data_IF_030963561012
#
_entry.id   IF_030963561012
#
_cell.length_a   1.000
_cell.length_b   1.000
_cell.length_c   1.000
_cell.angle_alpha   90.00
_cell.angle_beta   90.00
_cell.angle_gamma   90.00
#
_symmetry.space_group_name_H-M   'P 1'
#
loop_
_entity.id
_entity.type
_entity.pdbx_description
1 polymer ?
#
# COMPACT_ATOMS: atom_id res chain seq x y z
N UNK A 1 52.25 -44.22 67.87
CA UNK A 1 51.03 -44.07 68.21
C UNK A 1 50.09 -44.68 67.38
N UNK A 2 48.91 -45.15 67.71
CA UNK A 2 47.77 -46.06 66.44
C UNK A 2 47.28 -44.97 65.64
N UNK A 3 47.51 -45.57 64.35
CA UNK A 3 46.32 -44.35 63.47
C UNK A 3 44.99 -46.15 63.34
N UNK A 4 44.22 -45.23 64.23
CA UNK A 4 42.90 -46.38 64.16
C UNK A 4 42.18 -45.75 63.03
N UNK A 5 42.14 -46.16 62.08
CA UNK A 5 41.50 -45.87 60.72
C UNK A 5 40.10 -46.77 60.89
N UNK A 6 39.37 -46.84 61.85
CA UNK A 6 37.43 -46.96 62.03
C UNK A 6 37.22 -47.22 60.36
N UNK A 7 37.92 -48.65 59.86
CA UNK A 7 36.85 -49.00 58.66
C UNK A 7 35.29 -49.25 58.66
N UNK A 8 34.67 -48.46 58.76
CA UNK A 8 33.44 -47.82 59.10
C UNK A 8 31.93 -49.12 58.47
N UNK A 9 32.39 -49.64 57.41
CA UNK A 9 31.94 -50.59 56.31
C UNK A 9 32.24 -51.34 56.00
N UNK A 10 33.11 -52.34 57.03
CA UNK A 10 33.52 -53.54 56.72
C UNK A 10 32.86 -55.27 56.09
N UNK A 11 31.66 -55.45 56.70
CA UNK A 11 30.52 -56.21 56.89
C UNK A 11 28.87 -55.87 55.96
N UNK A 12 29.08 -54.81 55.72
CA UNK A 12 27.66 -54.14 54.20
C UNK A 12 27.42 -55.20 53.35
N UNK A 13 26.35 -56.06 53.23
CA UNK A 13 25.87 -56.92 52.37
C UNK A 13 26.01 -56.03 50.78
N UNK A 14 26.72 -56.85 49.87
CA UNK A 14 26.70 -55.90 48.47
C UNK A 14 25.42 -55.73 48.53
N UNK A 15 24.33 -56.53 48.59
CA UNK A 15 22.55 -56.37 47.84
C UNK A 15 22.38 -54.79 48.81
N UNK A 16 22.88 -54.43 49.24
CA UNK A 16 22.43 -53.16 50.74
C UNK A 16 23.36 -51.96 49.94
N UNK A 17 24.67 -52.33 49.20
CA UNK A 17 24.99 -50.97 47.94
C UNK A 17 24.42 -51.27 46.55
N UNK A 18 23.89 -52.32 46.08
CA UNK A 18 23.50 -51.99 44.77
C UNK A 18 21.84 -51.69 45.25
N UNK A 19 20.91 -51.71 46.63
CA UNK A 19 19.74 -51.21 46.29
C UNK A 19 20.08 -49.20 46.83
N UNK A 20 20.95 -49.01 47.39
CA UNK A 20 21.49 -47.77 47.68
C UNK A 20 22.26 -47.23 46.21
N UNK A 21 22.39 -47.90 45.43
CA UNK A 21 23.20 -47.56 44.23
C UNK A 21 21.80 -46.95 43.19
N UNK A 22 20.91 -47.95 43.28
CA UNK A 22 19.59 -47.90 42.96
C UNK A 22 18.76 -46.79 43.37
N UNK A 23 18.99 -46.71 44.61
CA UNK A 23 18.02 -45.24 45.21
C UNK A 23 18.12 -43.86 44.44
N UNK A 24 19.95 -43.91 44.68
CA UNK A 24 20.91 -42.52 44.24
C UNK A 24 20.31 -42.44 43.03
N UNK A 25 20.28 -43.39 42.10
CA UNK A 25 20.24 -43.13 40.54
C UNK A 25 18.32 -42.75 39.86
N UNK A 26 17.38 -42.93 41.19
CA UNK A 26 16.44 -42.90 40.95
C UNK A 26 16.05 -41.63 41.41
N UNK A 27 16.80 -41.27 42.57
CA UNK A 27 17.19 -39.97 42.96
C UNK A 27 17.46 -38.74 42.30
N UNK A 28 18.43 -39.24 41.65
CA UNK A 28 19.83 -38.18 40.10
C UNK A 28 18.32 -38.22 39.38
N UNK A 29 17.51 -39.40 38.91
CA UNK A 29 17.12 -39.02 37.70
C UNK A 29 15.89 -38.09 37.88
N UNK A 30 14.86 -37.99 39.07
CA UNK A 30 13.62 -37.26 39.51
C UNK A 30 14.40 -35.63 39.64
N UNK A 31 15.25 -36.13 40.51
CA UNK A 31 16.13 -34.54 40.38
C UNK A 31 16.48 -33.70 38.88
N UNK A 32 17.13 -34.37 37.85
CA UNK A 32 17.15 -34.06 36.61
C UNK A 32 16.01 -34.04 35.56
N UNK A 33 14.96 -34.62 35.83
CA UNK A 33 13.55 -34.39 35.78
C UNK A 33 12.68 -33.33 35.97
N UNK A 34 13.17 -32.95 37.06
CA UNK A 34 12.63 -31.55 38.10
C UNK A 34 13.55 -30.32 37.20
N UNK A 35 14.47 -30.44 37.92
CA UNK A 35 15.41 -29.59 37.23
C UNK A 35 15.63 -29.24 35.38
N UNK A 36 15.40 -29.76 34.50
CA UNK A 36 15.09 -29.64 32.90
C UNK A 36 13.82 -29.22 32.91
N UNK A 37 12.94 -29.05 33.86
CA UNK A 37 11.17 -28.70 34.04
C UNK A 37 10.75 -27.41 34.39
N UNK A 38 11.63 -27.14 35.47
CA UNK A 38 11.84 -25.74 36.13
C UNK A 38 11.92 -24.68 35.50
N UNK A 39 11.21 -23.74 35.77
CA UNK A 39 10.80 -22.77 35.40
C UNK A 39 10.83 -21.41 36.12
N UNK A 40 11.93 -20.72 35.70
CA UNK A 40 12.07 -19.77 36.76
C UNK A 40 11.03 -18.22 36.34
N UNK A 41 9.75 -18.67 37.53
CA UNK A 41 9.15 -17.36 37.40
C UNK A 41 9.58 -16.16 37.00
N UNK A 42 11.00 -16.14 37.65
CA UNK A 42 10.65 -14.09 37.67
C UNK A 42 11.36 -14.28 36.43
N UNK A 43 12.30 -14.98 35.40
CA UNK A 43 12.57 -14.25 34.65
C UNK A 43 11.76 -14.75 33.23
N UNK A 44 10.62 -14.53 33.23
CA UNK A 44 9.41 -14.76 32.30
C UNK A 44 9.63 -13.52 30.99
N UNK A 45 9.45 -14.24 30.11
CA UNK A 45 10.14 -13.25 28.57
C UNK A 45 8.60 -13.24 27.75
N UNK A 46 8.25 -12.49 28.14
CA UNK A 46 6.63 -12.44 27.40
C UNK A 46 6.74 -10.89 26.90
N UNK A 47 5.73 -10.81 25.99
CA UNK A 47 6.36 -9.35 24.56
C UNK A 47 4.68 -9.44 24.84
N UNK A 48 4.44 -8.06 24.37
CA UNK A 48 2.71 -7.60 24.27
C UNK A 48 2.89 -6.70 22.98
N UNK A 49 2.51 -7.02 21.61
CA UNK A 49 3.26 -6.07 20.56
C UNK A 49 2.11 -5.26 20.02
N UNK A 50 1.51 -4.47 19.48
CA UNK A 50 1.07 -3.55 18.65
C UNK A 50 1.32 -2.40 17.85
N UNK A 51 1.15 -1.95 16.81
CA UNK A 51 1.23 -0.60 16.33
C UNK A 51 0.91 0.64 16.81
N UNK A 52 -0.27 -0.01 17.49
CA UNK A 52 -1.23 1.23 17.76
C UNK A 52 -2.05 0.03 18.94
N UNK A 53 -2.31 0.46 20.28
CA UNK A 53 -3.11 0.27 21.13
C UNK A 53 -4.78 0.63 21.10
N UNK A 54 -5.25 0.79 20.24
CA UNK A 54 -6.72 1.06 20.40
C UNK A 54 -7.89 0.18 20.17
N UNK A 55 -9.00 0.83 20.07
CA UNK A 55 -10.47 -0.73 20.31
C UNK A 55 -10.21 -1.21 18.58
N UNK A 56 -10.80 -2.71 18.39
CA UNK A 56 -10.87 -3.15 17.13
C UNK A 56 -9.50 -3.63 16.64
N UNK A 57 -8.53 -2.85 16.84
CA UNK A 57 -6.84 -3.57 16.10
C UNK A 57 -6.46 -4.89 16.78
N UNK A 58 -5.69 -5.19 16.16
CA UNK A 58 -5.41 -6.52 17.04
C UNK A 58 -4.10 -6.11 17.39
N UNK A 59 -3.71 -7.04 18.86
CA UNK A 59 -2.95 -6.92 19.84
C UNK A 59 -1.77 -8.78 19.79
N UNK A 60 -0.78 -8.70 19.68
CA UNK A 60 0.58 -9.61 19.73
C UNK A 60 0.22 -9.84 20.91
N UNK A 61 0.62 -11.43 20.88
CA UNK A 61 0.84 -11.72 22.62
C UNK A 61 1.68 -12.76 22.19
N UNK A 62 3.21 -12.84 22.69
CA UNK A 62 3.77 -14.14 22.65
C UNK A 62 4.63 -14.40 24.02
N UNK A 63 4.62 -15.10 24.36
CA UNK A 63 5.87 -16.08 25.55
C UNK A 63 6.92 -16.64 24.80
N UNK A 64 8.18 -16.20 25.46
CA UNK A 64 9.80 -16.72 25.06
C UNK A 64 10.35 -17.26 26.17
N UNK A 65 9.50 -17.14 27.24
CA UNK A 65 10.42 -17.88 28.41
C UNK A 65 10.40 -19.56 28.34
N UNK A 66 12.06 -19.83 28.94
CA UNK A 66 12.71 -20.57 28.80
C UNK A 66 12.34 -21.87 29.73
N UNK A 67 11.62 -23.11 29.04
CA UNK A 67 10.93 -24.12 29.75
C UNK A 67 9.44 -24.33 29.83
N UNK A 68 8.75 -23.06 29.58
CA UNK A 68 7.56 -22.86 29.35
C UNK A 68 7.15 -24.09 28.47
N UNK A 69 6.16 -24.78 28.77
CA UNK A 69 4.97 -25.72 28.03
C UNK A 69 3.99 -25.56 27.71
N UNK A 70 2.78 -25.08 28.58
CA UNK A 70 1.63 -24.36 28.76
C UNK A 70 1.92 -22.82 29.17
N UNK A 71 0.71 -22.60 28.52
CA UNK A 71 0.51 -21.10 28.23
C UNK A 71 -1.29 -20.79 28.71
N UNK A 72 -1.44 -19.76 29.79
CA UNK A 72 -2.53 -19.53 29.73
C UNK A 72 -2.98 -18.04 29.90
N UNK A 73 -3.09 -17.54 28.81
CA UNK A 73 -3.67 -15.96 28.54
C UNK A 73 -5.02 -15.66 29.08
N UNK A 74 -5.42 -14.84 29.96
CA UNK A 74 -6.34 -14.18 30.09
C UNK A 74 -6.17 -12.33 29.76
N UNK A 75 -6.96 -12.02 28.78
CA UNK A 75 -6.61 -10.63 28.28
C UNK A 75 -7.51 -9.47 28.98
N UNK A 76 -8.03 -9.92 30.20
CA UNK A 76 -8.89 -8.73 30.99
C UNK A 76 -10.18 -8.31 30.82
N UNK A 77 -10.73 -8.64 29.84
CA UNK A 77 -11.96 -8.48 29.26
C UNK A 77 -13.18 -9.00 28.87
N UNK A 78 -13.18 -10.56 29.80
CA UNK A 78 -13.80 -11.25 30.23
C UNK A 78 -13.92 -12.11 29.04
N UNK A 79 -13.34 -12.05 27.97
CA UNK A 79 -13.07 -13.02 26.55
C UNK A 79 -12.59 -14.63 27.01
N UNK A 80 -12.32 -15.50 26.56
CA UNK A 80 -12.29 -16.82 26.80
C UNK A 80 -10.48 -16.88 26.94
N UNK A 81 -9.84 -17.75 27.79
CA UNK A 81 -8.50 -17.62 27.80
C UNK A 81 -8.18 -18.46 26.58
N UNK A 82 -6.75 -17.83 26.31
CA UNK A 82 -6.24 -19.13 25.20
C UNK A 82 -4.65 -19.52 25.51
N UNK A 83 -4.76 -20.56 24.76
CA UNK A 83 -4.09 -21.72 25.60
C UNK A 83 -2.34 -21.83 24.69
N UNK A 84 -2.18 -20.87 23.54
CA UNK A 84 -0.95 -20.73 22.65
C UNK A 84 -0.13 -19.90 23.23
N UNK A 85 0.93 -20.33 22.70
CA UNK A 85 2.25 -19.45 22.92
C UNK A 85 2.71 -18.27 22.10
N UNK A 86 1.73 -18.12 20.96
CA UNK A 86 1.17 -16.50 20.22
C UNK A 86 -0.05 -16.86 20.16
N UNK A 87 -0.57 -15.65 20.48
CA UNK A 87 -2.07 -15.36 20.22
C UNK A 87 -2.24 -13.74 20.06
N UNK A 88 -3.10 -13.91 18.85
CA UNK A 88 -3.93 -12.53 18.69
C UNK A 88 -5.04 -11.77 19.78
N UNK A 89 -5.34 -10.95 20.14
CA UNK A 89 -6.62 -10.51 20.57
C UNK A 89 -6.84 -9.08 20.64
N UNK A 90 -8.69 -8.81 20.19
CA UNK A 90 -8.86 -7.32 19.91
C UNK A 90 -10.17 -7.25 20.73
N UNK A 91 -9.66 -5.25 21.49
CA UNK A 91 -10.38 -5.37 22.65
C UNK A 91 -11.70 -4.49 21.90
N UNK A 92 -12.81 -4.75 21.93
CA UNK A 92 -14.27 -4.07 21.51
C UNK A 92 -14.60 -2.68 22.33
N UNK A 93 -13.66 -2.03 23.52
CA UNK A 93 -14.32 -1.25 24.04
C UNK A 93 -12.50 -0.31 24.75
N UNK A 94 -12.67 1.12 24.72
CA UNK A 94 -11.60 1.75 25.44
C UNK A 94 -11.60 1.22 26.77
N UNK A 95 -10.52 0.99 27.64
CA UNK A 95 -10.58 0.67 29.54
C UNK A 95 -8.79 0.24 29.22
N UNK A 96 -8.68 0.60 30.74
CA UNK A 96 -7.24 -0.30 31.43
C UNK A 96 -7.49 -1.71 31.67
N UNK A 97 -7.03 -2.90 30.94
CA UNK A 97 -6.92 -4.36 31.13
C UNK A 97 -5.89 -4.77 31.83
N UNK A 98 -5.97 -5.26 32.73
CA UNK A 98 -4.62 -6.25 33.44
C UNK A 98 -4.68 -7.96 32.52
N UNK A 99 -4.19 -7.74 31.84
CA UNK A 99 -3.40 -8.79 30.89
C UNK A 99 -2.41 -10.15 31.70
N UNK A 100 -3.09 -11.42 31.85
CA UNK A 100 -2.59 -12.59 32.73
C UNK A 100 -2.01 -13.00 32.03
N UNK A 101 -0.66 -13.70 32.12
CA UNK A 101 -0.30 -14.69 31.00
C UNK A 101 0.43 -15.86 32.88
N UNK A 102 -0.54 -17.25 32.54
CA UNK A 102 -0.05 -18.31 33.34
C UNK A 102 0.70 -19.26 32.64
N UNK A 103 1.93 -19.62 32.73
CA UNK A 103 2.52 -20.65 32.55
C UNK A 103 2.69 -21.70 33.70
N UNK A 104 2.75 -22.76 32.50
CA UNK A 104 2.94 -24.54 33.39
C UNK A 104 1.85 -24.54 34.77
N UNK A 105 0.86 -23.55 34.89
CA UNK A 105 -0.23 -23.97 35.68
C UNK A 105 0.03 -22.92 36.80
N UNK A 106 1.47 -22.68 37.35
CA UNK A 106 1.75 -22.12 38.54
C UNK A 106 2.67 -20.76 38.58
N UNK A 107 3.49 -19.97 37.23
CA UNK A 107 3.79 -18.85 37.20
C UNK A 107 2.99 -17.67 36.38
N UNK A 108 2.56 -17.20 37.44
CA UNK A 108 1.39 -16.09 36.90
C UNK A 108 2.08 -14.46 36.48
N UNK A 109 2.08 -13.66 35.37
CA UNK A 109 2.73 -13.06 35.02
C UNK A 109 1.39 -11.91 34.66
N UNK A 110 1.41 -10.66 35.15
CA UNK A 110 0.60 -10.03 34.63
C UNK A 110 0.97 -8.26 34.42
N UNK A 111 0.23 -7.35 33.81
CA UNK A 111 0.58 -6.42 33.06
C UNK A 111 -0.60 -5.89 32.34
N UNK A 112 -0.34 -4.29 32.54
CA UNK A 112 -1.23 -3.34 32.59
C UNK A 112 -1.37 -2.66 31.36
N UNK A 113 -2.36 -3.05 30.68
CA UNK A 113 -2.20 -2.27 28.95
C UNK A 113 -3.77 -1.71 28.98
N UNK A 114 -3.45 -0.39 28.03
CA UNK A 114 -4.32 0.96 28.18
C UNK A 114 -4.94 1.06 26.42
N UNK A 115 -6.22 0.36 26.44
CA UNK A 115 -6.53 0.51 25.14
C UNK A 115 -7.56 1.56 24.96
N UNK A 116 -6.79 2.27 24.02
CA UNK A 116 -7.92 3.88 24.13
C UNK A 116 -8.82 3.22 22.54
N UNK A 117 -9.77 4.38 22.53
CA UNK A 117 -10.81 4.46 21.70
C UNK A 117 -10.24 5.00 20.25
N UNK A 118 -10.29 4.28 18.63
CA UNK A 118 -10.06 5.41 17.77
C UNK A 118 -10.65 6.68 17.76
N UNK A 119 -9.65 7.74 18.36
CA UNK A 119 -9.72 8.98 18.39
C UNK A 119 -10.15 9.26 16.41
N UNK A 120 -11.44 9.21 16.14
CA UNK A 120 -11.86 10.43 14.84
C UNK A 120 -11.14 11.57 15.17
N UNK A 121 -9.55 11.68 14.90
CA UNK A 121 -9.02 13.00 14.84
C UNK A 121 -9.44 14.38 14.35
N UNK A 122 -11.15 14.18 15.13
CA UNK A 122 -11.34 15.60 14.83
C UNK A 122 -11.11 16.71 15.43
N UNK A 123 -9.79 17.36 15.30
CA UNK A 123 -9.04 18.71 15.53
C UNK A 123 -7.65 18.52 15.82
N UNK A 124 -7.14 16.92 15.37
CA UNK A 124 -5.60 17.14 14.89
C UNK A 124 -5.92 17.34 13.33
N UNK A 125 -6.41 16.90 12.18
CA UNK A 125 -6.49 17.12 11.19
C UNK A 125 -7.46 18.19 10.97
N UNK A 126 -7.41 19.33 9.65
CA UNK A 126 -8.26 20.24 9.29
C UNK A 126 -9.51 19.33 8.26
N UNK A 127 -10.75 20.16 8.69
CA UNK A 127 -11.71 19.55 7.87
C UNK A 127 -12.67 20.59 6.71
N UNK A 128 -12.66 20.53 5.80
CA UNK A 128 -13.74 21.06 4.59
C UNK A 128 -14.99 20.70 4.32
N UNK A 129 -15.94 22.04 4.93
CA UNK A 129 -17.41 21.94 5.21
C UNK A 129 -17.42 22.67 3.75
N UNK A 130 -18.24 22.08 2.66
CA UNK A 130 -18.69 22.73 1.47
C UNK A 130 -19.76 21.34 1.05
N UNK A 131 -20.69 22.18 0.09
CA UNK A 131 -21.66 20.96 -1.02
C UNK A 131 -20.83 19.35 -1.79
N UNK A 132 -21.27 18.77 -1.43
CA UNK A 132 -21.09 17.39 -3.13
C UNK A 132 -20.84 17.96 -4.10
N UNK A 133 -22.13 18.70 -4.73
CA UNK A 133 -22.35 19.11 -5.74
C UNK A 133 -22.88 20.91 -6.11
N UNK A 134 -21.99 21.24 -6.76
CA UNK A 134 -22.35 23.09 -7.41
C UNK A 134 -22.48 23.18 -8.64
N UNK A 135 -22.81 24.54 -9.00
CA UNK A 135 -23.12 24.94 -10.48
C UNK A 135 -21.49 25.57 -10.83
N UNK A 136 -21.69 25.12 -11.91
CA UNK A 136 -20.54 26.21 -12.35
C UNK A 136 -20.88 27.53 -12.80
N UNK A 137 -19.56 28.30 -12.55
CA UNK A 137 -20.11 29.55 -12.40
C UNK A 137 -20.95 30.61 -11.06
N UNK A 138 -21.59 29.45 -10.15
CA UNK A 138 -21.71 30.21 -9.01
C UNK A 138 -20.66 30.34 -8.19
N UNK A 139 -20.89 31.57 -7.22
CA UNK A 139 -19.82 31.70 -5.81
C UNK A 139 -20.64 31.21 -4.73
N UNK A 140 -19.15 29.75 -4.34
CA UNK A 140 -19.80 28.86 -3.19
C UNK A 140 -18.71 29.12 -2.06
N UNK A 141 -19.08 29.38 -0.73
CA UNK A 141 -19.09 29.55 0.03
C UNK A 141 -18.40 28.36 1.11
N UNK A 142 -17.56 28.32 1.23
CA UNK A 142 -16.43 27.53 1.73
C UNK A 142 -16.00 27.50 2.97
N UNK A 143 -15.83 26.02 4.29
CA UNK A 143 -16.30 26.51 5.56
C UNK A 143 -14.46 25.42 5.92
N UNK A 144 -14.01 25.58 7.16
CA UNK A 144 -13.56 24.64 7.84
C UNK A 144 -12.88 24.94 8.73
N UNK A 145 -12.88 23.59 9.46
CA UNK A 145 -12.44 23.21 11.04
C UNK A 145 -11.20 22.75 11.49
N UNK A 146 -10.40 23.63 12.60
CA UNK A 146 -9.21 23.10 12.89
C UNK A 146 -8.82 23.63 13.98
N UNK A 147 -8.97 23.54 15.44
CA UNK A 147 -8.37 23.53 16.12
C UNK A 147 -7.11 24.15 16.18
N UNK A 148 -6.60 25.51 17.06
CA UNK A 148 -5.24 26.29 16.70
C UNK A 148 -5.14 26.65 14.96
N UNK A 149 -6.12 26.57 14.44
CA UNK A 149 -6.34 27.34 12.90
C UNK A 149 -5.42 28.85 13.37
N UNK A 150 -4.70 29.23 12.42
CA UNK A 150 -3.93 30.71 12.56
C UNK A 150 -3.93 30.90 10.80
N UNK A 151 -3.78 30.41 10.44
CA UNK A 151 -3.90 30.47 8.68
C UNK A 151 -4.44 29.26 7.74
N UNK A 152 -4.82 29.69 6.34
CA UNK A 152 -5.62 28.84 5.92
C UNK A 152 -5.21 28.91 4.14
N UNK A 153 -4.75 28.06 3.26
CA UNK A 153 -4.28 27.85 2.41
C UNK A 153 -5.18 27.30 1.36
N UNK A 154 -6.09 27.76 -0.01
CA UNK A 154 -6.83 26.76 -0.09
C UNK A 154 -6.18 26.26 -1.70
N UNK A 155 -6.82 25.15 -2.60
CA UNK A 155 -6.34 24.99 -3.78
C UNK A 155 -7.40 24.26 -4.17
N UNK A 156 -9.00 24.54 -5.30
CA UNK A 156 -9.99 24.02 -5.50
C UNK A 156 -9.60 23.38 -6.49
N UNK A 157 -8.52 22.87 -7.28
CA UNK A 157 -8.20 21.98 -8.38
C UNK A 157 -8.53 22.41 -9.53
N UNK A 158 -8.01 23.84 -9.84
CA UNK A 158 -8.71 24.35 -11.23
C UNK A 158 -7.63 24.92 -12.17
N UNK A 159 -6.40 24.84 -11.01
CA UNK A 159 -5.04 25.36 -10.99
C UNK A 159 -3.95 24.73 -10.33
N UNK A 160 -2.52 24.73 -10.36
CA UNK A 160 -1.80 24.29 -9.44
C UNK A 160 -1.35 25.08 -8.73
N UNK A 161 -2.18 26.05 -8.07
CA UNK A 161 -1.72 27.47 -6.79
C UNK A 161 -2.70 27.40 -6.01
N UNK A 162 -2.18 28.25 -4.99
CA UNK A 162 -3.32 28.46 -3.87
C UNK A 162 -4.33 29.72 -4.66
N UNK A 163 -5.16 29.16 -4.38
CA UNK A 163 -6.46 29.67 -4.77
C UNK A 163 -7.20 31.16 -4.03
N UNK A 164 -7.09 30.29 -2.66
CA UNK A 164 -7.47 31.64 -1.57
C UNK A 164 -7.30 31.13 -0.30
N UNK A 165 -6.99 32.53 0.83
CA UNK A 165 -6.63 32.63 1.93
C UNK A 165 -7.73 32.89 2.40
N UNK A 166 -7.59 32.42 4.52
CA UNK A 166 -8.07 32.81 5.25
C UNK A 166 -9.62 31.26 5.58
N UNK A 167 -10.18 31.67 6.54
CA UNK A 167 -10.80 30.44 6.80
C UNK A 167 -12.01 29.67 6.24
N UNK A 168 -12.95 30.59 5.60
CA UNK A 168 -14.09 30.89 4.87
C UNK A 168 -13.96 31.58 3.56
N UNK A 169 -13.16 31.06 2.57
CA UNK A 169 -13.40 31.61 1.36
C UNK A 169 -14.01 31.57 0.18
N UNK A 170 -14.84 32.38 -0.47
CA UNK A 170 -15.75 31.98 -1.45
C UNK A 170 -15.06 31.25 -3.07
N UNK A 171 -15.09 31.36 -3.53
CA UNK A 171 -14.66 30.74 -4.89
C UNK A 171 -15.69 30.25 -5.95
N UNK A 172 -15.45 30.65 -7.27
CA UNK A 172 -16.40 30.19 -8.67
C UNK A 172 -15.80 28.96 -9.45
N UNK A 173 -16.57 28.11 -9.94
CA UNK A 173 -15.76 27.40 -10.93
C UNK A 173 -15.93 27.32 -12.50
N UNK A 174 -14.67 27.30 -13.06
CA UNK A 174 -14.55 27.65 -14.29
C UNK A 174 -15.16 26.48 -15.19
N UNK A 175 -14.31 25.20 -14.72
CA UNK A 175 -14.86 24.22 -15.69
C UNK A 175 -15.55 23.14 -15.02
N UNK A 176 -16.41 22.53 -15.50
CA UNK A 176 -17.54 21.33 -15.13
C UNK A 176 -16.42 19.84 -14.78
N UNK A 177 -17.09 19.22 -14.26
CA UNK A 177 -16.77 17.69 -13.83
C UNK A 177 -16.23 17.82 -12.45
N UNK A 178 -15.60 16.50 -12.01
CA UNK A 178 -14.92 16.69 -10.21
C UNK A 178 -14.08 17.77 -10.27
N UNK A 179 -13.83 17.99 -8.99
CA UNK A 179 -12.79 18.85 -8.45
C UNK A 179 -12.24 18.26 -7.16
N UNK A 180 -11.35 18.64 -7.15
CA UNK A 180 -10.58 18.26 -6.18
C UNK A 180 -10.06 18.99 -4.93
N UNK A 181 -10.58 19.48 -3.75
CA UNK A 181 -10.45 20.54 -3.40
C UNK A 181 -9.16 20.43 -2.12
N UNK A 182 -7.94 20.78 -1.83
CA UNK A 182 -7.23 20.65 -0.74
C UNK A 182 -6.86 21.97 0.17
N UNK A 183 -6.51 22.00 1.72
CA UNK A 183 -6.74 22.93 2.22
C UNK A 183 -5.43 22.11 3.31
N UNK A 184 -4.69 23.29 3.41
CA UNK A 184 -3.47 23.54 3.98
C UNK A 184 -3.67 24.69 5.52
N UNK A 185 -3.61 24.37 6.43
CA UNK A 185 -3.63 25.04 7.82
C UNK A 185 -2.38 24.99 8.17
N UNK A 186 -1.94 26.54 8.80
CA UNK A 186 -1.07 26.94 9.40
C UNK A 186 0.58 26.28 9.26
N UNK A 187 0.22 26.05 7.46
CA UNK A 187 1.26 25.84 6.97
C UNK A 187 1.88 24.59 6.98
N UNK A 188 1.23 23.61 7.60
CA UNK A 188 1.41 22.02 7.84
C UNK A 188 0.81 21.49 6.52
N UNK A 189 1.95 21.42 5.32
CA UNK A 189 1.60 20.23 4.37
C UNK A 189 1.26 18.67 4.62
N UNK A 190 2.13 18.33 5.70
CA UNK A 190 1.83 16.90 5.66
C UNK A 190 0.63 16.55 6.29
N UNK A 191 -0.62 17.13 6.74
CA UNK A 191 -1.74 17.05 7.18
C UNK A 191 -2.64 17.80 6.28
N UNK A 192 -2.97 17.71 5.08
CA UNK A 192 -3.07 18.42 4.03
C UNK A 192 -4.94 17.45 3.88
N UNK A 193 -6.07 18.75 4.21
CA UNK A 193 -7.53 18.17 4.22
C UNK A 193 -7.57 17.87 2.88
N UNK A 194 -8.42 17.37 2.43
CA UNK A 194 -8.65 16.82 0.75
C UNK A 194 -10.17 16.52 0.79
N UNK A 195 -10.98 16.99 -0.09
CA UNK A 195 -12.29 16.73 -0.33
C UNK A 195 -12.49 17.27 -1.76
N UNK A 196 -13.43 15.99 -2.43
CA UNK A 196 -13.72 15.88 -3.66
C UNK A 196 -15.02 16.50 -4.21
N UNK A 197 -15.36 17.03 -4.99
CA UNK A 197 -16.82 17.76 -5.38
C UNK A 197 -17.27 17.31 -6.69
N UNK A 198 -18.58 17.23 -7.31
CA UNK A 198 -18.51 17.42 -8.60
C UNK A 198 -19.59 18.73 -8.95
N UNK A 199 -18.64 19.64 -10.28
CA UNK A 199 -19.20 20.81 -11.09
C UNK A 199 -19.82 20.84 -11.73
N UNK A 200 -21.37 20.74 -11.48
CA UNK A 200 -22.45 20.49 -12.97
C UNK A 200 -22.36 21.89 -13.93
N UNK A 201 -22.50 21.58 -15.20
CA UNK A 201 -23.30 22.27 -15.98
C UNK A 201 -24.13 23.37 -15.61
N UNK A 202 -24.20 24.84 -15.98
CA UNK A 202 -25.29 25.43 -16.10
C UNK A 202 -26.31 25.07 -16.58
N UNK A 203 -27.63 25.16 -16.02
CA UNK A 203 -28.75 24.65 -16.67
C UNK A 203 -29.09 25.36 -17.92
N UNK A 204 -29.20 25.57 -19.08
CA UNK A 204 -29.62 26.77 -20.12
C UNK A 204 -31.17 26.17 -20.06
N UNK A 205 -31.88 26.98 -19.47
CA UNK A 205 -33.14 27.27 -19.74
C UNK A 205 -33.51 27.69 -21.60
N UNK A 206 -33.84 26.82 -22.11
CA UNK A 206 -34.06 27.31 -23.70
C UNK A 206 -34.86 28.95 -23.54
N UNK A 207 -34.59 29.60 -24.40
CA UNK A 207 -35.36 30.57 -24.23
C UNK A 207 -35.88 30.18 -25.70
N UNK A 208 -37.07 30.28 -25.55
CA UNK A 208 -38.74 30.26 -26.40
C UNK A 208 -39.02 28.29 -26.92
N UNK A 209 -40.45 28.07 -26.07
CA UNK A 209 -40.89 26.99 -27.00
C UNK A 209 -40.45 27.30 -28.24
N UNK A 210 -39.97 26.21 -29.08
CA UNK A 210 -40.49 26.32 -31.09
C UNK A 210 -42.09 26.15 -31.27
N UNK A 211 -42.76 27.04 -31.15
CA UNK A 211 -44.52 26.88 -31.76
C UNK A 211 -43.98 26.19 -32.98
N UNK A 212 -44.46 24.74 -33.22
CA UNK A 212 -44.66 24.12 -34.18
C UNK A 212 -46.10 24.85 -34.88
N UNK A 213 -46.26 25.74 -35.46
CA UNK A 213 -47.51 25.98 -36.12
C UNK A 213 -47.05 25.66 -37.87
N UNK A 214 -47.30 24.06 -38.34
CA UNK A 214 -47.25 23.75 -40.02
C UNK A 214 -46.21 23.08 -39.87
N UNK A 215 -46.42 21.99 -40.40
CA UNK A 215 -45.66 21.30 -41.01
C UNK A 215 -46.42 21.15 -42.45
N UNK A 216 -45.74 22.04 -42.85
CA UNK A 216 -46.14 21.62 -44.71
C UNK A 216 -45.38 20.36 -45.10
N UNK A 217 -46.26 19.93 -45.90
CA UNK A 217 -45.58 18.38 -46.28
C UNK A 217 -44.91 18.15 -47.76
N UNK A 218 -44.18 17.73 -47.70
CA UNK A 218 -43.08 17.57 -48.56
C UNK A 218 -43.27 17.18 -49.90
N UNK A 219 -43.77 18.39 -50.81
CA UNK A 219 -44.41 18.15 -52.14
C UNK A 219 -43.11 17.33 -52.84
N UNK A 220 -43.64 16.30 -53.48
CA UNK A 220 -43.09 15.40 -53.95
C UNK A 220 -42.09 15.69 -54.87
N UNK A 221 -40.63 14.27 -54.89
CA UNK A 221 -39.67 15.18 -55.98
C UNK A 221 -40.25 14.87 -57.47
N UNK A 222 -39.94 16.16 -58.07
CA UNK A 222 -40.32 15.66 -59.46
C UNK A 222 -39.14 15.42 -60.06
N UNK A 223 -39.19 14.33 -61.25
CA UNK A 223 -37.78 14.02 -61.49
C UNK A 223 -37.38 15.24 -62.21
N UNK A 224 -36.02 15.34 -61.75
CA UNK A 224 -35.17 16.46 -62.77
C UNK A 224 -34.35 15.59 -63.80
N UNK A 225 -34.95 15.52 -65.43
CA UNK A 225 -34.18 15.12 -66.46
C UNK A 225 -32.80 15.57 -67.11
N UNK A 226 -31.73 15.63 -66.92
CA UNK A 226 -31.16 16.32 -67.92
C UNK A 226 -31.19 16.27 -69.14
N UNK A 227 -30.81 17.09 -69.78
CA UNK A 227 -30.59 17.14 -71.27
C UNK A 227 -29.40 16.27 -71.81
N UNK A 228 -29.49 15.25 -72.72
CA UNK A 228 -28.19 14.73 -73.19
C UNK A 228 -27.95 15.59 -74.03
N UNK A 229 -26.36 15.88 -73.37
CA UNK A 229 -25.16 16.47 -73.84
C UNK A 229 -24.01 15.30 -74.81
N UNK A 230 -23.70 15.96 -75.84
CA UNK A 230 -22.81 15.40 -76.83
C UNK A 230 -21.59 15.16 -75.85
N UNK A 231 -21.13 14.01 -76.86
CA UNK A 231 -20.15 13.54 -76.06
C UNK A 231 -18.63 14.19 -75.79
N UNK A 232 -17.99 14.20 -74.68
CA UNK A 232 -16.96 15.41 -74.42
C UNK A 232 -15.46 14.51 -74.27
N UNK A 233 -15.10 14.72 -75.52
CA UNK A 233 -13.46 14.09 -75.08
C UNK A 233 -12.68 13.92 -74.03
N UNK A 234 -12.43 13.21 -73.30
CA UNK A 234 -11.49 12.84 -72.01
C UNK A 234 -10.27 13.89 -71.89
N UNK A 235 -10.64 14.52 -70.92
CA UNK A 235 -9.98 15.70 -70.31
C UNK A 235 -8.54 15.95 -69.85
N UNK A 236 -8.19 14.25 -69.90
CA UNK A 236 -6.83 13.71 -69.28
C UNK A 236 -5.69 14.14 -70.39
N UNK A 237 -5.86 14.24 -71.00
CA UNK A 237 -4.67 15.04 -71.77
C UNK A 237 -4.00 16.71 -72.26
N UNK A 238 -5.38 16.88 -71.81
CA UNK A 238 -4.94 18.85 -71.45
C UNK A 238 -3.76 19.05 -70.24
N UNK A 239 -4.06 18.57 -69.32
CA UNK A 239 -3.44 18.32 -67.91
C UNK A 239 -2.19 18.10 -67.29
N UNK A 240 -1.42 17.86 -68.59
CA UNK A 240 -0.02 17.33 -68.23
C UNK A 240 1.42 18.58 -68.32
N UNK A 241 0.54 19.72 -69.05
CA UNK A 241 1.80 20.92 -69.74
C UNK A 241 1.84 21.71 -68.75
N UNK A 242 1.14 21.93 -67.89
CA UNK A 242 1.40 23.14 -66.67
C UNK A 242 1.83 22.55 -64.95
N UNK A 243 2.64 22.13 -64.59
CA UNK A 243 3.18 22.35 -63.25
C UNK A 243 3.20 23.42 -62.98
N UNK A 244 2.28 24.38 -62.15
CA UNK A 244 2.60 25.38 -61.32
C UNK A 244 3.35 25.20 -59.67
N UNK A 245 4.57 25.86 -59.70
CA UNK A 245 5.13 25.45 -58.11
C UNK A 245 4.59 26.26 -57.15
N UNK A 246 4.28 25.36 -56.15
CA UNK A 246 3.82 26.29 -54.95
C UNK A 246 3.85 27.23 -53.87
N UNK A 247 3.59 28.61 -53.78
CA UNK A 247 4.18 29.48 -52.55
C UNK A 247 3.49 29.15 -51.62
N UNK A 248 4.12 28.99 -50.17
CA UNK A 248 3.69 28.42 -48.84
C UNK A 248 2.42 29.62 -48.21
N UNK A 249 1.28 28.62 -48.06
CA UNK A 249 0.51 29.16 -46.93
C UNK A 249 0.40 28.38 -46.26
N UNK A 250 0.53 28.60 -44.91
CA UNK A 250 0.28 28.46 -43.60
C UNK A 250 -1.41 27.40 -42.89
N UNK A 251 -0.90 26.02 -42.57
CA UNK A 251 -2.20 25.64 -41.94
C UNK A 251 -1.63 24.63 -40.94
N UNK A 252 -1.57 25.19 -39.28
CA UNK A 252 -1.37 24.28 -38.35
C UNK A 252 -2.36 23.55 -38.00
N UNK A 253 -2.30 21.93 -38.84
CA UNK A 253 -2.96 20.78 -38.51
C UNK A 253 -3.07 20.25 -37.33
N UNK A 254 -3.55 20.94 -36.20
CA UNK A 254 -4.17 20.64 -34.92
C UNK A 254 -3.96 19.08 -34.88
N UNK A 255 -2.18 18.47 -34.51
CA UNK A 255 -1.99 16.77 -34.33
C UNK A 255 -2.52 16.64 -33.38
N UNK A 256 -3.72 16.28 -32.66
CA UNK A 256 -3.87 16.00 -31.45
C UNK A 256 -2.22 14.51 -31.12
N UNK A 257 -1.57 14.90 -30.32
CA UNK A 257 -0.50 13.78 -30.58
C UNK A 257 -1.26 13.08 -29.28
N UNK A 258 -1.80 11.67 -29.89
CA UNK A 258 -2.06 10.60 -28.82
C UNK A 258 -0.72 10.56 -28.54
N UNK A 259 -1.30 11.30 -26.30
CA UNK A 259 0.44 11.05 -26.00
C UNK A 259 0.32 9.19 -26.10
N UNK A 260 1.80 9.05 -26.71
CA UNK A 260 2.40 7.59 -26.79
C UNK A 260 2.43 6.98 -25.64
N UNK A 261 1.77 5.96 -24.77
CA UNK A 261 2.03 5.58 -23.81
C UNK A 261 2.55 4.16 -23.96
N UNK A 262 3.49 4.16 -23.03
CA UNK A 262 4.47 2.87 -23.01
C UNK A 262 3.32 1.65 -22.53
N UNK A 263 4.16 0.58 -23.54
CA UNK A 263 2.88 -0.95 -23.65
C UNK A 263 2.63 -1.52 -22.10
N UNK A 264 1.73 -2.47 -22.41
CA UNK A 264 0.91 -2.81 -20.94
C UNK A 264 1.67 -4.03 -20.92
N UNK A 265 2.25 -4.14 -19.03
CA UNK A 265 2.57 -5.55 -19.09
C UNK A 265 2.32 -5.49 -17.39
N UNK A 266 2.04 -7.20 -16.86
CA UNK A 266 1.62 -7.37 -15.78
C UNK A 266 2.93 -7.42 -14.67
N UNK A 267 2.56 -7.41 -13.22
CA UNK A 267 3.46 -8.06 -12.45
C UNK A 267 4.94 -9.13 -12.91
N UNK A 268 4.13 -10.35 -13.62
CA UNK A 268 4.29 -12.01 -13.44
C UNK A 268 4.91 -11.89 -14.52
N UNK A 269 4.46 -11.22 -15.75
CA UNK A 269 5.49 -10.80 -17.22
C UNK A 269 6.70 -10.17 -16.58
N UNK A 270 6.50 -9.49 -16.20
CA UNK A 270 7.87 -8.25 -15.73
C UNK A 270 8.57 -9.37 -14.90
N UNK A 271 8.13 -9.85 -13.74
CA UNK A 271 9.03 -11.06 -13.42
C UNK A 271 9.63 -11.94 -14.40
N UNK A 272 9.21 -12.40 -15.25
CA UNK A 272 9.74 -13.28 -15.88
C UNK A 272 10.25 -12.53 -16.54
N UNK A 273 10.43 -11.34 -17.43
CA UNK A 273 11.40 -10.87 -17.95
C UNK A 273 13.09 -10.70 -17.01
N UNK A 274 12.39 -10.52 -15.47
CA UNK A 274 13.59 -10.43 -14.82
C UNK A 274 14.42 -11.37 -14.65
N UNK A 275 13.54 -12.57 -14.55
CA UNK A 275 14.31 -14.25 -14.10
C UNK A 275 15.25 -13.99 -15.92
N UNK A 276 14.80 -13.81 -17.21
CA UNK A 276 15.78 -13.81 -18.11
C UNK A 276 16.87 -13.13 -18.23
N UNK A 277 16.95 -11.38 -17.73
CA UNK A 277 18.00 -11.39 -17.00
C UNK A 277 19.10 -11.76 -15.80
N UNK A 278 18.39 -12.36 -15.11
CA UNK A 278 19.21 -12.71 -13.49
C UNK A 278 20.11 -14.12 -14.91
N UNK A 279 19.06 -15.07 -15.79
CA UNK A 279 19.68 -16.49 -17.00
C UNK A 279 20.28 -15.17 -17.96
N UNK A 280 20.62 -14.00 -18.06
CA UNK A 280 22.10 -13.54 -18.90
C UNK A 280 21.36 -13.45 -20.85
N UNK A 281 19.68 -14.00 -20.39
CA UNK A 281 19.26 -13.87 -21.78
C UNK A 281 18.99 -12.36 -22.44
N UNK A 282 18.26 -11.35 -21.49
CA UNK A 282 18.15 -10.06 -21.33
C UNK A 282 18.90 -9.09 -20.76
N UNK A 283 18.67 -7.60 -21.32
CA UNK A 283 19.75 -6.87 -20.79
C UNK A 283 18.84 -5.86 -19.79
N UNK A 284 18.70 -4.54 -20.12
CA UNK A 284 17.98 -3.51 -18.80
C UNK A 284 18.02 -2.54 -20.24
N UNK A 285 18.19 -2.73 -21.37
CA UNK A 285 17.95 -2.42 -22.83
C UNK A 285 16.44 -2.68 -22.97
N UNK A 286 16.33 -4.01 -22.85
CA UNK A 286 15.13 -4.40 -23.18
C UNK A 286 13.38 -4.13 -22.26
N UNK A 287 14.04 -3.29 -21.19
CA UNK A 287 13.09 -2.76 -20.68
C UNK A 287 12.99 -1.28 -20.70
N UNK A 288 13.49 -0.56 -21.61
CA UNK A 288 13.56 0.44 -22.73
C UNK A 288 12.37 1.40 -22.64
N UNK A 289 11.51 0.56 -23.27
CA UNK A 289 10.06 0.97 -23.30
C UNK A 289 9.22 1.21 -22.26
N UNK A 290 9.13 0.38 -21.40
CA UNK A 290 8.20 0.23 -20.08
C UNK A 290 8.83 1.25 -19.04
N UNK A 291 10.43 1.57 -19.06
CA UNK A 291 10.50 2.67 -18.41
C UNK A 291 10.91 3.96 -18.83
N UNK A 292 10.08 3.97 -20.28
CA UNK A 292 10.29 5.53 -20.62
C UNK A 292 11.23 5.76 -20.95
N UNK A 293 12.68 5.01 -21.02
CA UNK A 293 13.79 5.75 -21.32
C UNK A 293 14.76 6.08 -20.07
N UNK A 294 13.48 5.34 -19.00
CA UNK A 294 14.62 6.01 -17.92
C UNK A 294 14.59 5.03 -16.81
N UNK A 295 16.22 4.74 -16.55
CA UNK A 295 16.75 3.12 -16.02
C UNK A 295 17.14 3.70 -14.53
N UNK A 296 17.63 4.71 -14.29
CA UNK A 296 17.55 5.68 -13.27
C UNK A 296 16.12 5.05 -12.27
N UNK A 297 15.37 4.86 -12.35
CA UNK A 297 14.05 4.65 -11.58
C UNK A 297 14.66 3.67 -10.05
N UNK A 298 13.66 4.22 -9.02
CA UNK A 298 13.80 3.74 -7.83
C UNK A 298 13.73 1.82 -7.85
N UNK A 299 14.33 1.62 -7.43
CA UNK A 299 13.87 -0.21 -7.24
C UNK A 299 14.27 -0.55 -5.73
N UNK A 300 13.08 -0.88 -4.51
CA UNK A 300 13.29 -1.19 -3.67
C UNK A 300 13.26 -2.80 -3.11
N UNK A 301 14.45 -2.74 -2.86
CA UNK A 301 14.64 -4.21 -2.93
C UNK A 301 14.57 -4.91 -1.27
N UNK A 302 14.03 -6.32 -1.09
CA UNK A 302 13.15 -6.56 -0.10
C UNK A 302 13.22 -5.59 1.37
N UNK A 303 12.37 -4.59 0.81
CA UNK A 303 11.63 -3.74 1.45
C UNK A 303 13.03 -2.61 2.45
N UNK A 304 14.19 -3.00 2.11
CA UNK A 304 15.67 -2.13 2.87
C UNK A 304 16.09 -1.77 2.02
N UNK A 305 16.49 -2.01 1.06
CA UNK A 305 18.00 -1.12 0.04
C UNK A 305 17.03 -1.10 -1.13
N UNK A 306 17.49 0.23 -0.96
CA UNK A 306 17.26 1.01 -2.47
C UNK A 306 18.49 1.31 -3.59
N UNK A 307 17.71 0.83 -4.79
CA UNK A 307 18.75 1.21 -5.53
C UNK A 307 18.20 1.35 -7.22
N UNK A 308 18.99 2.03 -8.12
CA UNK A 308 18.63 2.28 -9.62
C UNK A 308 17.93 1.38 -10.14
N UNK A 309 17.28 0.82 -11.40
CA UNK A 309 16.99 -0.24 -12.07
C UNK A 309 18.46 -0.78 -12.90
N UNK A 310 18.77 0.14 -12.85
CA UNK A 310 20.28 -0.45 -13.79
C UNK A 310 21.09 -1.19 -13.05
N UNK A 311 21.28 -0.40 -11.59
CA UNK A 311 22.29 -1.17 -11.18
C UNK A 311 21.72 -2.62 -10.18
N UNK A 312 19.97 -2.75 -10.21
CA UNK A 312 19.40 -3.35 -9.51
C UNK A 312 20.05 -5.16 -10.68
N UNK A 313 19.86 -4.65 -11.90
CA UNK A 313 19.99 -5.56 -13.48
C UNK A 313 21.50 -5.88 -13.38
N UNK A 314 22.10 -5.31 -12.76
CA UNK A 314 23.45 -5.77 -12.66
C UNK A 314 23.61 -6.84 -11.39
N UNK A 315 22.95 -6.36 -10.24
CA UNK A 315 22.93 -7.33 -9.01
C UNK A 315 22.63 -8.69 -9.03
N UNK A 316 21.47 -9.04 -10.33
CA UNK A 316 20.89 -10.17 -10.19
C UNK A 316 21.53 -10.98 -10.95
N UNK A 317 22.39 -10.30 -12.33
CA UNK A 317 22.74 -11.27 -13.52
C UNK A 317 23.61 -12.40 -12.91
N UNK A 318 23.41 -13.56 -13.43
CA UNK A 318 24.12 -14.32 -13.58
C UNK A 318 23.76 -15.15 -12.36
N UNK A 319 22.96 -14.88 -10.92
CA UNK A 319 22.53 -15.24 -10.24
C UNK A 319 21.62 -16.07 -10.63
N UNK A 320 21.35 -17.20 -9.59
CA UNK A 320 19.86 -18.22 -9.26
C UNK A 320 18.87 -17.19 -8.23
N UNK A 321 18.12 -16.46 -8.91
CA UNK A 321 17.00 -15.79 -8.08
C UNK A 321 15.64 -16.44 -7.71
N UNK A 322 15.09 -16.12 -7.02
CA UNK A 322 13.56 -16.62 -6.66
C UNK A 322 12.69 -15.30 -6.05
N UNK A 323 12.04 -14.86 -7.14
CA UNK A 323 11.21 -13.53 -6.97
C UNK A 323 10.26 -14.11 -6.51
N UNK A 324 9.64 -13.72 -5.10
CA UNK A 324 8.46 -14.12 -4.12
C UNK A 324 7.43 -12.78 -4.05
N UNK A 325 7.89 -11.76 -4.43
CA UNK A 325 7.03 -10.87 -4.56
C UNK A 325 7.02 -9.13 -5.37
N UNK A 326 6.41 -9.15 -6.65
CA UNK A 326 7.11 -7.54 -7.43
C UNK A 326 5.76 -6.88 -7.39
N UNK A 327 6.01 -5.70 -7.82
CA UNK A 327 5.00 -4.67 -7.30
C UNK A 327 5.62 -3.25 -8.33
N UNK A 328 4.85 -3.55 -9.46
CA UNK A 328 5.39 -2.18 -10.30
C UNK A 328 4.17 -0.39 -10.29
N UNK A 329 4.72 0.43 -9.89
CA UNK A 329 4.24 1.27 -9.77
C UNK A 329 4.24 2.60 -11.26
N UNK A 330 2.96 2.72 -11.70
CA UNK A 330 3.14 3.51 -13.19
C UNK A 330 2.61 4.52 -13.06
N UNK A 331 2.85 5.30 -13.86
CA UNK A 331 2.23 6.99 -14.40
C UNK A 331 1.42 6.45 -15.21
N UNK A 332 0.15 7.86 -15.15
CA UNK A 332 -0.56 7.99 -16.22
C UNK A 332 -0.55 7.76 -17.96
N UNK A 333 0.90 7.67 -18.65
CA UNK A 333 1.35 7.56 -18.92
C UNK A 333 1.74 5.61 -19.39
N UNK A 334 1.24 4.93 -18.67
CA UNK A 334 1.76 3.73 -17.96
C UNK A 334 3.26 3.46 -18.20
N UNK A 335 4.17 4.73 -17.58
CA UNK A 335 5.67 4.03 -17.59
C UNK A 335 5.78 4.13 -16.25
N UNK A 336 6.64 2.95 -16.16
CA UNK A 336 7.19 2.22 -14.56
C UNK A 336 8.09 3.27 -14.17
N UNK A 337 7.17 4.20 -12.58
CA UNK A 337 8.22 4.82 -12.06
C UNK A 337 9.10 4.48 -10.60
N UNK A 338 8.23 3.51 -10.24
CA UNK A 338 9.34 2.54 -8.86
C UNK A 338 8.90 0.98 -8.68
N UNK A 339 9.75 0.26 -8.67
CA UNK A 339 9.47 -0.85 -8.47
C UNK A 339 9.76 -1.88 -6.81
N UNK A 340 8.84 -2.35 -6.56
CA UNK A 340 9.13 -2.57 -5.14
C UNK A 340 9.56 -4.98 -5.61
N UNK A 341 10.42 -5.25 -5.30
CA UNK A 341 10.62 -6.48 -5.04
C UNK A 341 11.40 -7.41 -4.17
N UNK A 342 10.88 -8.13 -4.31
CA UNK A 342 11.57 -9.07 -2.77
C UNK A 342 11.95 -10.69 -3.51
N UNK A 343 13.04 -10.79 -2.97
CA UNK A 343 13.56 -12.43 -3.58
C UNK A 343 14.53 -12.54 -2.91
N UNK A 344 14.90 -13.94 -3.27
CA UNK A 344 15.70 -14.68 -2.54
C UNK A 344 17.46 -15.26 -3.87
N UNK A 345 18.31 -15.09 -3.16
CA UNK A 345 19.31 -15.89 -4.52
C UNK A 345 19.39 -17.20 -3.62
N UNK A 346 19.93 -18.06 -4.81
CA UNK A 346 20.40 -19.42 -4.26
C UNK A 346 22.07 -19.04 -4.26
N UNK A 347 22.26 -19.37 -3.07
CA UNK A 347 24.31 -19.72 -2.35
C UNK A 347 24.14 -20.72 -1.68
N UNK A 348 24.76 -21.71 -2.45
CA UNK A 348 24.92 -23.40 -2.46
C UNK A 348 23.43 -24.00 -2.45
N UNK A 349 22.88 -24.54 -1.41
CA UNK A 349 21.80 -25.39 -1.18
C UNK A 349 20.66 -24.71 -0.68
N UNK A 350 20.76 -23.26 -0.09
CA UNK A 350 20.05 -22.08 0.52
C UNK A 350 19.41 -21.29 -0.19
N UNK A 351 18.22 -20.85 0.00
CA UNK A 351 18.07 -19.91 -0.81
C UNK A 351 18.01 -18.61 0.44
N UNK A 352 18.79 -17.40 0.32
CA UNK A 352 19.08 -16.37 1.26
C UNK A 352 18.27 -14.70 0.21
N UNK A 353 18.29 -14.22 1.30
CA UNK A 353 18.23 -13.08 1.47
C UNK A 353 19.11 -12.52 0.76
N UNK A 354 19.13 -11.63 -0.81
CA UNK A 354 20.39 -10.75 -0.67
C UNK A 354 19.92 -9.05 -0.70
#
# INVERSE_FOLDING_TARGET
MTKNNRTFFQNVDYRIYISLGILLLVSLSLLLYQYTRHVDCDDAKFFIHADEYVINRVVEYQDNTKGAQNWEWDFGDSTAIDRRQITFHKYSKPGNYIVKLKINGNCIHEKSLTITSISQETGYLPSIIAPNVVTMGESIQFDSEKEGGESWEWSFGETSRTDALGKNPSYKFKSVGEKKITLIVNGDVEHTAVKTIYVAPKAIKAKQKIDIQSYEFEKQSVAFSLPRGAAQKDPLVDMLQYIPVSPKSKSKKDSIIAEKKAPEISNEQFQLLLNQVAAQAKTKDDFKDYLCGNFEIPVVVNDKKLMPFGQFCQNIMGKKIKITALRLNKDSKNCIQNINVQYKVKKMMLWVRD
#
